data_IF_664759102506
#
_entry.id   IF_664759102506
#
_cell.length_a   1.000
_cell.length_b   1.000
_cell.length_c   1.000
_cell.angle_alpha   90.00
_cell.angle_beta   90.00
_cell.angle_gamma   90.00
#
_symmetry.space_group_name_H-M   'P 1'
#
loop_
_entity.id
_entity.type
_entity.pdbx_description
1 polymer ?
#
# COMPACT_ATOMS: atom_id res chain seq x y z
N UNK A 1 -3.31 6.40 18.13
CA UNK A 1 -3.97 4.88 18.17
C UNK A 1 -4.97 4.57 17.62
N UNK A 2 -5.23 3.83 16.35
CA UNK A 2 -5.94 3.31 15.41
C UNK A 2 -7.25 2.64 15.80
N UNK A 3 -8.58 2.54 15.46
CA UNK A 3 -9.74 1.77 15.92
C UNK A 3 -9.05 0.12 15.49
N UNK A 4 -8.95 -0.61 16.88
CA UNK A 4 -8.80 -1.79 16.74
C UNK A 4 -10.23 -2.59 16.17
N UNK A 5 -9.94 -3.58 14.96
CA UNK A 5 -11.72 -4.06 14.68
C UNK A 5 -11.82 -5.57 15.31
N UNK A 6 -12.82 -6.04 15.45
CA UNK A 6 -13.17 -6.87 15.54
C UNK A 6 -13.29 -8.25 14.15
N UNK A 7 -13.10 -9.43 14.34
CA UNK A 7 -13.39 -10.18 12.89
C UNK A 7 -14.75 -9.67 13.02
N UNK A 8 -15.60 -9.94 13.46
CA UNK A 8 -17.39 -9.62 13.64
C UNK A 8 -17.73 -8.32 13.18
N UNK A 9 -17.25 -7.18 13.67
CA UNK A 9 -17.19 -6.09 12.96
C UNK A 9 -16.25 -5.83 11.78
N UNK A 10 -15.51 -6.32 11.14
CA UNK A 10 -15.22 -6.30 9.94
C UNK A 10 -15.92 -7.17 9.09
N UNK A 11 -16.56 -8.28 9.09
CA UNK A 11 -17.75 -8.83 8.78
C UNK A 11 -18.16 -8.02 8.02
N UNK A 12 -19.32 -7.49 9.48
CA UNK A 12 -20.17 -6.30 9.27
C UNK A 12 -20.20 -5.20 8.03
N UNK A 13 -19.26 -4.96 8.21
CA UNK A 13 -18.73 -4.15 7.50
C UNK A 13 -18.18 -4.49 5.93
N UNK A 14 -17.69 -5.39 5.45
CA UNK A 14 -17.91 -6.16 4.49
C UNK A 14 -18.75 -6.12 3.65
N UNK A 15 -19.64 -6.49 4.45
CA UNK A 15 -21.63 -7.11 4.10
C UNK A 15 -21.67 -5.65 3.83
N UNK A 16 -22.06 -4.49 4.86
CA UNK A 16 -22.14 -3.05 3.88
C UNK A 16 -21.40 -2.41 3.06
N UNK A 17 -20.27 -2.70 3.07
CA UNK A 17 -19.33 -2.27 1.27
C UNK A 17 -19.98 -3.43 -0.12
N UNK A 18 -20.18 -4.47 0.26
CA UNK A 18 -21.19 -5.11 -0.75
C UNK A 18 -22.38 -4.85 -1.09
N UNK A 19 -23.60 -4.25 -0.04
CA UNK A 19 -24.40 -3.68 -0.12
C UNK A 19 -24.74 -2.81 -0.98
N UNK A 20 -23.64 -1.11 -0.20
CA UNK A 20 -23.87 -0.28 -1.35
C UNK A 20 -22.98 -0.06 -2.26
N UNK A 21 -21.71 -1.00 -2.91
CA UNK A 21 -21.15 -1.35 -3.93
C UNK A 21 -20.70 -0.14 -4.49
N UNK A 22 -19.85 0.66 -3.47
CA UNK A 22 -19.26 1.81 -3.97
C UNK A 22 -18.31 2.44 -5.25
N UNK A 23 -17.95 0.83 -5.35
CA UNK A 23 -17.36 1.03 -6.92
C UNK A 23 -18.25 1.14 -8.24
N UNK A 24 -19.19 0.95 -7.99
CA UNK A 24 -20.61 1.38 -9.09
C UNK A 24 -20.43 2.71 -9.60
N UNK A 25 -20.48 3.60 -8.75
CA UNK A 25 -19.78 5.21 -8.70
C UNK A 25 -18.69 5.79 -9.37
N UNK A 26 -17.82 4.64 -9.10
CA UNK A 26 -16.60 4.77 -9.43
C UNK A 26 -16.06 5.84 -10.56
N UNK A 27 -15.57 7.68 -10.57
CA UNK A 27 -15.24 7.73 -11.88
C UNK A 27 -13.78 7.55 -12.15
N UNK A 28 -12.77 6.24 -12.01
CA UNK A 28 -11.81 6.08 -12.41
C UNK A 28 -11.38 5.64 -13.48
N UNK A 29 -10.35 5.40 -13.98
CA UNK A 29 -9.95 5.15 -15.48
C UNK A 29 -10.62 4.28 -15.87
N UNK A 30 -11.11 3.83 -16.81
CA UNK A 30 -12.02 2.19 -17.22
C UNK A 30 -11.19 1.62 -18.31
N UNK A 31 -10.13 3.18 -19.31
CA UNK A 31 -9.35 2.18 -19.93
C UNK A 31 -8.08 1.99 -20.07
N UNK A 32 -7.33 1.28 -20.47
CA UNK A 32 -5.88 0.61 -19.81
C UNK A 32 -4.92 1.45 -20.32
N UNK A 33 -5.22 2.59 -21.06
CA UNK A 33 -4.28 4.01 -21.03
C UNK A 33 -4.68 4.61 -19.85
N UNK A 34 -5.71 5.09 -19.51
CA UNK A 34 -6.64 5.65 -18.27
C UNK A 34 -5.56 5.35 -17.02
N UNK A 35 -5.77 3.70 -16.80
CA UNK A 35 -5.41 2.64 -15.63
C UNK A 35 -3.38 3.16 -16.05
N UNK A 36 -3.04 3.33 -17.27
CA UNK A 36 -1.39 3.40 -17.30
C UNK A 36 -0.92 4.97 -16.65
N UNK A 37 -2.11 6.00 -17.49
CA UNK A 37 -1.63 7.23 -16.92
C UNK A 37 -1.91 7.23 -15.12
N UNK A 38 -2.94 6.75 -14.33
CA UNK A 38 -2.75 6.66 -13.59
C UNK A 38 -1.92 6.22 -12.66
N UNK A 39 -1.57 4.87 -13.07
CA UNK A 39 -0.18 3.89 -12.09
C UNK A 39 1.13 4.89 -12.04
N UNK A 40 1.48 5.98 -13.06
CA UNK A 40 2.49 7.07 -12.48
C UNK A 40 2.43 8.40 -12.02
N UNK A 41 1.11 8.40 -11.19
CA UNK A 41 0.82 9.34 -9.80
C UNK A 41 1.61 8.78 -8.83
N UNK A 42 2.00 7.43 -8.92
CA UNK A 42 2.86 7.04 -7.70
C UNK A 42 4.09 7.80 -7.85
N UNK A 43 4.66 7.87 -9.01
CA UNK A 43 5.90 8.77 -9.38
C UNK A 43 6.21 10.23 -8.47
N UNK A 44 4.59 10.81 -9.17
CA UNK A 44 4.60 12.27 -8.67
C UNK A 44 4.49 12.83 -6.63
N UNK A 45 4.26 11.42 -5.98
CA UNK A 45 4.60 11.99 -4.10
C UNK A 45 5.71 11.28 -4.32
N UNK A 46 6.42 10.57 -4.94
CA UNK A 46 8.17 10.17 -4.51
C UNK A 46 7.89 8.70 -3.94
N UNK A 47 9.16 7.95 -3.73
CA UNK A 47 9.59 6.88 -3.10
C UNK A 47 8.89 5.70 -3.54
N UNK A 48 8.58 6.29 -5.10
CA UNK A 48 8.46 4.96 -6.35
C UNK A 48 9.21 4.61 -7.30
N UNK A 49 9.91 5.79 -7.42
CA UNK A 49 10.84 5.79 -8.46
C UNK A 49 11.78 4.38 -8.41
N UNK A 50 12.27 4.51 -9.67
CA UNK A 50 13.74 2.72 -9.20
C UNK A 50 14.54 2.77 -8.40
N UNK A 51 15.44 4.57 -8.24
CA UNK A 51 16.26 5.11 -7.84
C UNK A 51 15.77 4.95 -5.90
N UNK A 52 14.97 5.19 -5.72
CA UNK A 52 14.25 5.51 -4.28
C UNK A 52 13.85 3.65 -4.13
N UNK A 53 13.54 2.92 -4.63
CA UNK A 53 13.48 1.35 -5.05
C UNK A 53 15.09 0.80 -4.21
N UNK A 54 15.54 1.22 -4.88
CA UNK A 54 17.20 0.61 -4.83
C UNK A 54 17.44 1.03 -3.19
N UNK A 55 17.60 2.82 -3.12
CA UNK A 55 17.79 3.31 -1.77
C UNK A 55 17.24 2.66 -0.70
N UNK A 56 16.26 2.32 -1.20
CA UNK A 56 15.08 1.39 0.51
C UNK A 56 15.40 -0.05 0.54
N UNK A 57 16.01 -0.35 -0.54
CA UNK A 57 16.58 -2.02 -0.51
C UNK A 57 18.10 -1.93 0.47
N UNK A 58 18.79 -0.97 0.16
CA UNK A 58 19.84 -0.42 0.59
C UNK A 58 19.76 -0.60 2.28
N UNK A 59 19.28 0.55 3.13
CA UNK A 59 18.58 0.72 3.95
C UNK A 59 17.95 -0.53 4.72
N UNK A 60 17.38 -0.99 3.76
CA UNK A 60 16.81 -2.19 4.49
C UNK A 60 17.66 -3.17 4.83
N UNK A 61 18.43 -3.44 4.03
CA UNK A 61 19.49 -4.58 4.12
C UNK A 61 20.63 -4.49 5.03
N UNK A 62 21.11 -2.68 5.07
CA UNK A 62 21.73 -2.84 6.67
C UNK A 62 20.88 -2.50 7.90
N UNK A 63 19.65 -1.72 7.79
CA UNK A 63 19.03 -2.23 8.81
C UNK A 63 19.20 -3.51 9.60
N UNK A 64 18.81 -4.75 8.67
CA UNK A 64 18.79 -6.45 8.82
C UNK A 64 20.41 -6.57 9.70
N UNK A 65 21.20 -6.34 8.63
CA UNK A 65 22.92 -6.67 9.18
C UNK A 65 23.11 -6.10 10.75
N UNK A 66 22.48 -4.72 11.07
CA UNK A 66 22.65 -4.10 12.27
C UNK A 66 21.78 -4.79 13.59
N UNK A 67 20.89 -5.38 13.30
CA UNK A 67 19.99 -6.46 14.23
C UNK A 67 20.67 -7.59 14.43
N UNK A 68 21.18 -7.98 12.93
CA UNK A 68 21.86 -9.23 13.38
C UNK A 68 22.82 -9.20 13.91
N UNK A 69 23.72 -8.42 14.28
CA UNK A 69 24.43 -7.89 15.49
C UNK A 69 24.55 -7.56 16.80
N UNK A 70 23.47 -6.80 16.70
CA UNK A 70 23.11 -6.92 17.95
C UNK A 70 22.11 -8.04 18.72
N UNK A 71 21.77 -8.86 18.24
CA UNK A 71 21.02 -10.12 18.43
C UNK A 71 21.97 -11.00 18.73
N UNK A 72 23.34 -11.39 18.22
CA UNK A 72 24.65 -11.98 18.53
C UNK A 72 25.40 -11.75 19.51
N UNK A 73 25.07 -10.44 20.55
CA UNK A 73 25.85 -9.94 21.48
C UNK A 73 25.15 -10.43 22.86
#
# INVERSE_FOLDING_TARGET
MGRHWTAEQRAKQANAIRRWKPWDSATGPVTDAGKATAALNALKHGMRSAQWRDERRRVKELLRECRARLEKR
#
